data_IF_349872880431
#
_entry.id   IF_349872880431
#
_cell.length_a   1.000
_cell.length_b   1.000
_cell.length_c   1.000
_cell.angle_alpha   90.00
_cell.angle_beta   90.00
_cell.angle_gamma   90.00
#
_symmetry.space_group_name_H-M   'P 1'
#
loop_
_entity.id
_entity.type
_entity.pdbx_description
1 polymer ?
#
# COMPACT_ATOMS: atom_id res chain seq x y z
N UNK A 1 10.94 20.22 -1.44
CA UNK A 1 11.87 21.01 -2.98
C UNK A 1 11.15 19.98 -3.84
N UNK A 2 10.88 20.41 -5.29
CA UNK A 2 10.23 19.83 -6.31
C UNK A 2 11.75 19.49 -7.43
N UNK A 3 11.32 18.35 -7.93
CA UNK A 3 12.42 18.17 -8.45
C UNK A 3 12.08 17.53 -9.99
N UNK A 4 12.55 17.88 -11.22
CA UNK A 4 11.80 17.72 -12.99
C UNK A 4 12.35 16.12 -12.97
N UNK A 5 11.33 15.59 -13.64
CA UNK A 5 11.49 14.08 -13.84
C UNK A 5 11.85 14.02 -15.49
N UNK A 6 12.27 13.76 -16.73
CA UNK A 6 11.99 13.82 -17.88
C UNK A 6 12.20 12.11 -18.11
N UNK A 7 11.02 11.45 -19.00
CA UNK A 7 10.67 10.27 -19.28
C UNK A 7 10.20 10.53 -20.94
N UNK A 8 10.40 9.48 -21.46
CA UNK A 8 9.90 9.41 -23.34
C UNK A 8 8.86 8.34 -22.81
N UNK A 9 7.88 8.67 -23.22
CA UNK A 9 6.44 8.18 -23.44
C UNK A 9 5.92 7.91 -24.68
N UNK A 10 5.32 6.77 -25.09
CA UNK A 10 4.47 6.53 -26.39
C UNK A 10 3.10 7.34 -26.56
N UNK A 11 3.00 7.42 -27.77
CA UNK A 11 1.45 8.37 -27.59
C UNK A 11 0.32 7.55 -26.82
N UNK A 12 0.05 6.24 -27.11
CA UNK A 12 -0.50 5.80 -26.71
C UNK A 12 -0.94 6.00 -25.05
N UNK A 13 0.08 6.18 -24.51
CA UNK A 13 0.33 6.35 -22.82
C UNK A 13 -0.02 7.75 -22.47
N UNK A 14 1.05 8.65 -23.47
CA UNK A 14 -0.05 9.76 -23.57
C UNK A 14 -1.89 10.29 -23.89
N UNK A 15 -2.06 9.39 -24.90
CA UNK A 15 -3.48 9.23 -24.89
C UNK A 15 -4.17 8.82 -23.53
N UNK A 16 -3.47 7.86 -22.84
CA UNK A 16 -4.58 7.31 -21.61
C UNK A 16 -3.98 8.35 -20.50
N UNK A 17 -3.05 9.03 -20.17
CA UNK A 17 -2.61 10.10 -19.60
C UNK A 17 -4.32 11.84 -19.94
N UNK A 18 -3.68 11.88 -21.30
CA UNK A 18 -4.52 12.80 -21.63
C UNK A 18 -6.47 12.79 -21.33
N UNK A 19 -6.45 11.74 -21.15
CA UNK A 19 -8.01 11.03 -21.03
C UNK A 19 -8.43 11.05 -19.77
N UNK A 20 -7.32 10.67 -18.97
CA UNK A 20 -7.79 10.80 -17.59
C UNK A 20 -7.86 12.53 -16.76
N UNK A 21 -7.46 13.49 -17.48
CA UNK A 21 -7.29 14.85 -17.33
C UNK A 21 -8.85 15.09 -18.07
N UNK A 22 -9.07 14.71 -19.15
CA UNK A 22 -10.82 14.78 -19.82
C UNK A 22 -11.90 14.40 -18.89
N UNK A 23 -11.38 13.32 -18.04
CA UNK A 23 -12.49 12.98 -17.47
C UNK A 23 -12.41 13.59 -15.82
N UNK A 24 -11.38 14.62 -15.82
CA UNK A 24 -11.41 15.27 -14.46
C UNK A 24 -10.83 14.68 -13.39
N UNK A 25 -10.50 13.70 -13.58
CA UNK A 25 -9.73 12.96 -12.24
C UNK A 25 -8.01 13.64 -12.27
N UNK A 26 -8.09 14.36 -12.76
CA UNK A 26 -6.54 15.29 -12.41
C UNK A 26 -6.08 16.58 -13.05
N UNK A 27 -6.00 17.78 -12.59
CA UNK A 27 -5.88 19.01 -13.33
C UNK A 27 -4.97 19.23 -14.56
N UNK A 28 -3.83 18.24 -14.88
CA UNK A 28 -3.12 18.32 -15.36
C UNK A 28 -2.26 17.01 -15.79
N UNK A 29 -1.04 17.02 -16.53
CA UNK A 29 -0.53 15.58 -17.16
C UNK A 29 0.45 15.64 -15.89
N UNK A 30 0.93 16.26 -15.26
CA UNK A 30 2.53 16.43 -14.12
C UNK A 30 0.90 15.76 -13.02
N UNK A 31 0.33 15.98 -12.56
CA UNK A 31 -0.71 15.48 -11.47
C UNK A 31 -0.91 14.10 -11.81
N UNK A 32 -1.24 13.54 -12.93
CA UNK A 32 -1.48 12.33 -12.92
C UNK A 32 -0.49 11.53 -12.98
N UNK A 33 0.82 11.89 -13.21
CA UNK A 33 2.24 11.19 -13.05
C UNK A 33 2.51 10.73 -11.77
N UNK A 34 2.05 12.01 -11.38
CA UNK A 34 2.74 12.54 -9.39
C UNK A 34 1.61 11.11 -9.16
N UNK A 35 0.56 11.72 -9.14
CA UNK A 35 -0.59 10.42 -8.67
C UNK A 35 0.03 8.72 -8.85
N UNK A 36 -0.02 8.58 -10.44
CA UNK A 36 0.40 7.21 -10.73
C UNK A 36 1.83 6.49 -9.65
N UNK A 37 2.51 7.52 -9.84
CA UNK A 37 4.05 7.21 -9.34
C UNK A 37 3.60 7.17 -7.64
N UNK A 38 2.93 7.95 -6.73
CA UNK A 38 2.68 8.02 -5.75
C UNK A 38 2.40 6.65 -5.07
N UNK A 39 1.01 6.23 -6.20
CA UNK A 39 0.57 4.96 -5.99
C UNK A 39 1.29 3.50 -6.45
N UNK A 40 2.26 3.53 -7.52
CA UNK A 40 3.14 2.64 -7.52
C UNK A 40 4.32 2.16 -6.91
N UNK A 41 4.87 3.63 -5.80
CA UNK A 41 6.14 3.71 -5.11
C UNK A 41 5.09 2.48 -3.53
N UNK A 42 4.00 3.33 -3.36
CA UNK A 42 3.48 2.73 -2.02
C UNK A 42 2.95 1.39 -2.37
N UNK A 43 2.20 0.48 -3.25
CA UNK A 43 1.61 -0.52 -3.42
C UNK A 43 3.39 -1.81 -3.57
N UNK A 44 4.33 -1.11 -4.27
CA UNK A 44 5.44 -1.64 -4.24
C UNK A 44 6.32 -1.76 -2.91
N UNK A 45 5.92 -0.72 -1.72
CA UNK A 45 6.70 -0.87 -0.59
C UNK A 45 5.89 -1.67 0.34
N UNK A 46 4.32 -1.76 0.08
CA UNK A 46 3.52 -2.46 1.05
C UNK A 46 3.66 -3.92 0.52
N UNK A 47 3.76 -4.53 -0.54
CA UNK A 47 4.35 -5.67 -1.10
C UNK A 47 5.41 -6.07 -0.93
N UNK A 48 6.54 -5.46 -0.41
CA UNK A 48 8.07 -5.81 0.12
C UNK A 48 7.74 -5.71 1.79
N UNK A 49 6.96 -4.78 2.75
CA UNK A 49 6.42 -5.31 3.66
C UNK A 49 5.54 -6.30 4.16
N UNK A 50 4.66 -7.03 3.45
CA UNK A 50 4.13 -8.48 3.42
C UNK A 50 5.04 -9.17 3.13
N UNK A 51 6.07 -9.51 2.02
CA UNK A 51 6.86 -10.20 2.05
C UNK A 51 7.79 -10.71 3.02
N UNK A 52 8.28 -9.37 3.65
CA UNK A 52 9.06 -9.53 4.84
C UNK A 52 8.56 -10.24 5.58
N UNK A 53 6.96 -9.73 6.49
CA UNK A 53 6.47 -9.92 7.54
C UNK A 53 6.02 -11.64 7.38
N UNK A 54 5.55 -12.31 6.57
CA UNK A 54 5.52 -13.42 5.87
C UNK A 54 6.55 -14.33 6.29
N UNK A 55 8.07 -13.43 5.85
CA UNK A 55 8.85 -14.43 6.08
C UNK A 55 9.57 -14.31 7.33
N UNK A 56 9.41 -13.57 7.78
CA UNK A 56 9.71 -13.54 9.90
C UNK A 56 9.01 -14.59 10.40
N UNK A 57 7.33 -14.14 9.42
CA UNK A 57 6.48 -15.33 11.05
C UNK A 57 7.64 -16.64 10.33
N UNK A 58 7.74 -17.30 8.99
CA UNK A 58 7.66 -17.88 9.02
C UNK A 58 9.20 -18.93 9.36
N UNK A 59 9.90 -18.14 9.52
CA UNK A 59 11.22 -18.47 10.14
C UNK A 59 11.20 -18.16 11.61
N UNK A 60 10.36 -17.67 12.36
CA UNK A 60 10.13 -17.66 13.52
C UNK A 60 8.62 -17.67 13.95
N UNK A 61 8.20 -18.96 13.77
CA UNK A 61 6.70 -19.33 14.14
C UNK A 61 6.66 -18.66 15.52
N UNK A 62 5.65 -18.26 15.90
CA UNK A 62 5.13 -18.27 17.32
C UNK A 62 4.74 -19.46 18.08
N UNK A 63 5.21 -19.44 19.39
CA UNK A 63 5.06 -20.86 20.33
C UNK A 63 3.93 -20.91 20.78
N UNK A 64 2.89 -22.17 20.91
CA UNK A 64 2.04 -22.28 20.84
C UNK A 64 0.90 -21.94 22.13
N UNK A 65 2.52 -21.80 23.14
CA UNK A 65 1.99 -20.85 24.78
C UNK A 65 1.89 -19.38 24.57
N UNK A 66 2.31 -18.99 23.42
CA UNK A 66 2.71 -17.62 23.21
C UNK A 66 0.95 -17.29 22.45
N UNK A 67 -0.18 -17.90 21.34
CA UNK A 67 -0.88 -18.22 20.98
C UNK A 67 -1.98 -18.56 22.17
N UNK A 68 -1.71 -19.16 22.39
CA UNK A 68 -2.78 -19.49 23.68
C UNK A 68 -3.23 -18.37 24.95
N UNK A 69 -1.72 -17.54 25.25
CA UNK A 69 -2.01 -16.46 26.22
C UNK A 69 -2.65 -15.37 25.26
N UNK A 70 -2.00 -15.19 23.79
CA UNK A 70 -2.63 -14.16 23.27
C UNK A 70 -4.26 -14.20 22.93
N UNK A 71 -4.79 -15.32 22.94
CA UNK A 71 -5.91 -15.87 22.97
C UNK A 71 -6.83 -15.14 24.27
N UNK A 72 -6.28 -16.42 25.18
CA UNK A 72 -7.46 -15.91 26.42
C UNK A 72 -7.35 -14.46 26.89
N UNK A 73 -6.17 -13.49 26.48
CA UNK A 73 -6.11 -12.11 26.78
C UNK A 73 -7.60 -11.57 26.21
N UNK A 74 -7.38 -11.54 24.83
CA UNK A 74 -8.98 -11.30 23.57
C UNK A 74 -9.68 -11.29 24.06
N UNK A 75 -10.08 -12.52 24.19
CA UNK A 75 -11.69 -13.48 25.53
C UNK A 75 -11.66 -12.46 26.42
N UNK A 76 -10.77 -12.35 27.40
CA UNK A 76 -11.03 -11.46 28.66
C UNK A 76 -11.52 -9.84 28.14
N UNK A 77 -11.03 -9.29 27.24
CA UNK A 77 -11.06 -7.90 26.76
C UNK A 77 -12.55 -7.76 25.95
N UNK A 78 -12.94 -8.88 24.84
CA UNK A 78 -14.27 -9.04 24.87
C UNK A 78 -15.58 -9.00 25.69
N UNK A 79 -15.21 -9.69 27.02
CA UNK A 79 -16.17 -10.27 27.91
C UNK A 79 -15.93 -9.07 28.81
N UNK A 80 -15.05 -8.01 28.89
CA UNK A 80 -15.25 -6.99 29.82
C UNK A 80 -15.85 -5.80 29.31
N UNK A 81 -16.08 -5.92 28.11
CA UNK A 81 -16.80 -4.40 27.51
C UNK A 81 -18.12 -4.22 28.03
N UNK A 82 -18.86 -3.66 28.15
CA UNK A 82 -19.48 -3.60 28.70
C UNK A 82 -21.14 -3.58 27.46
N UNK A 83 -21.47 -4.01 26.65
CA UNK A 83 -22.14 -3.89 25.42
C UNK A 83 -22.85 -5.00 25.82
#
# INVERSE_FOLDING_TARGET
MTVQLIARVDDELLMGVDSLINLGLAANRSEVVRIALTELIERTHQAEVDRRLVAAYVAHPQAEAEVARAQLAAMRMITAEPW
#
